data_IF_682753080880
#
_entry.id   IF_682753080880
#
_cell.length_a   1.000
_cell.length_b   1.000
_cell.length_c   1.000
_cell.angle_alpha   90.00
_cell.angle_beta   90.00
_cell.angle_gamma   90.00
#
_symmetry.space_group_name_H-M   'P 1'
#
loop_
_entity.id
_entity.type
_entity.pdbx_description
1 polymer ?
#
# COMPACT_ATOMS: atom_id res chain seq x y z
N UNK A 1 56.28 44.89 5.56
CA UNK A 1 55.81 46.07 6.07
C UNK A 1 54.20 45.87 6.57
N UNK A 2 54.79 45.65 8.16
CA UNK A 2 53.98 46.58 9.18
C UNK A 2 52.74 46.82 8.91
N UNK A 3 51.62 46.35 9.61
CA UNK A 3 51.35 46.48 11.69
C UNK A 3 50.26 45.78 11.20
N UNK A 4 50.03 44.98 12.51
CA UNK A 4 49.99 45.07 13.95
C UNK A 4 49.10 45.89 14.51
N UNK A 5 48.08 45.47 15.21
CA UNK A 5 46.93 46.02 15.54
C UNK A 5 46.11 45.14 17.14
N UNK A 6 46.73 45.36 18.51
CA UNK A 6 46.08 44.60 19.22
C UNK A 6 45.08 45.23 20.12
N UNK A 7 43.63 44.80 20.62
CA UNK A 7 43.45 45.41 21.97
C UNK A 7 42.26 44.55 22.12
N UNK A 8 41.89 44.08 23.19
CA UNK A 8 41.47 44.09 24.71
C UNK A 8 40.82 44.85 25.22
N UNK A 9 40.37 43.90 26.29
CA UNK A 9 39.10 44.93 27.20
C UNK A 9 37.75 44.72 26.92
N UNK A 10 36.56 44.65 27.92
CA UNK A 10 36.45 44.29 28.98
C UNK A 10 35.09 43.24 29.27
N UNK A 11 35.72 42.68 30.29
CA UNK A 11 34.27 42.18 31.00
C UNK A 11 33.58 43.18 32.43
N UNK A 12 32.51 42.72 32.26
CA UNK A 12 31.66 42.92 33.50
C UNK A 12 30.25 42.36 33.78
N UNK A 13 30.32 41.29 34.64
CA UNK A 13 29.01 40.88 35.17
C UNK A 13 27.86 41.87 35.66
N UNK A 14 26.52 41.52 35.72
CA UNK A 14 25.67 42.00 37.33
C UNK A 14 24.81 41.91 36.48
N UNK A 15 23.35 41.16 36.96
CA UNK A 15 22.64 41.03 38.28
C UNK A 15 21.24 40.29 37.76
N UNK A 16 20.96 39.35 38.55
CA UNK A 16 19.68 39.09 39.07
C UNK A 16 18.73 39.70 38.77
N UNK A 17 17.58 39.50 38.17
CA UNK A 17 16.14 40.04 38.76
C UNK A 17 15.49 38.50 38.83
N UNK A 18 15.02 38.29 39.72
CA UNK A 18 13.56 37.51 39.59
C UNK A 18 12.07 38.07 39.65
N UNK A 19 11.43 38.05 38.95
CA UNK A 19 9.74 38.49 38.59
C UNK A 19 9.13 37.05 37.97
N UNK A 20 8.54 36.21 38.75
CA UNK A 20 7.26 35.87 39.24
C UNK A 20 6.00 36.18 38.34
N UNK A 21 5.56 34.94 37.68
CA UNK A 21 4.18 34.41 37.66
C UNK A 21 3.12 35.54 36.85
N UNK A 22 2.45 34.97 35.72
CA UNK A 22 1.22 34.84 35.29
C UNK A 22 1.11 33.67 34.61
N UNK A 23 0.62 32.44 35.01
CA UNK A 23 -0.71 31.78 34.32
C UNK A 23 -1.65 32.25 34.18
N UNK A 24 -1.81 31.84 32.89
CA UNK A 24 -3.31 32.11 32.37
C UNK A 24 -3.26 30.85 31.40
N UNK A 25 -4.10 29.87 32.08
CA UNK A 25 -4.70 28.65 31.09
C UNK A 25 -5.72 29.53 30.02
N UNK A 26 -5.03 29.20 28.87
CA UNK A 26 -5.83 29.08 27.69
C UNK A 26 -6.15 27.63 27.26
N UNK A 27 -6.93 27.24 27.83
CA UNK A 27 -7.59 26.21 26.91
C UNK A 27 -8.23 26.35 25.33
N UNK A 28 -7.35 26.54 24.32
CA UNK A 28 -7.61 26.41 22.96
C UNK A 28 -7.78 25.03 22.24
N UNK A 29 -8.86 24.23 22.43
CA UNK A 29 -8.69 23.01 21.36
C UNK A 29 -8.36 23.57 20.15
N UNK A 30 -6.95 23.48 19.91
CA UNK A 30 -6.55 23.83 18.23
C UNK A 30 -6.68 22.20 17.66
N UNK A 31 -7.94 22.22 17.31
CA UNK A 31 -7.63 20.47 16.37
C UNK A 31 -6.75 20.80 15.47
N UNK A 32 -5.22 19.84 15.34
CA UNK A 32 -4.49 19.56 14.32
C UNK A 32 -5.76 19.45 13.07
N UNK A 33 -4.84 20.56 12.29
CA UNK A 33 -5.99 20.70 10.72
C UNK A 33 -5.14 19.13 9.97
N UNK A 34 -5.94 18.51 9.56
CA UNK A 34 -5.56 17.54 8.70
C UNK A 34 -4.83 17.94 7.89
N UNK A 35 -3.41 17.23 7.46
CA UNK A 35 -2.22 17.70 6.85
C UNK A 35 -3.09 17.10 5.28
N UNK A 36 -3.16 17.43 4.78
CA UNK A 36 -3.94 16.66 2.96
C UNK A 36 -2.38 16.12 2.27
N UNK A 37 -2.37 14.69 2.73
CA UNK A 37 -1.71 14.15 1.33
C UNK A 37 -0.68 13.50 1.53
N UNK A 38 -0.58 13.03 2.65
CA UNK A 38 0.21 11.53 3.77
C UNK A 38 -0.48 10.41 3.33
N UNK A 39 -0.26 9.16 2.40
CA UNK A 39 -0.85 8.38 2.34
C UNK A 39 -0.81 7.84 3.87
N UNK A 40 -1.92 6.97 4.30
CA UNK A 40 -2.53 6.83 5.22
C UNK A 40 -1.72 5.68 5.85
N UNK A 41 -0.55 5.46 6.90
CA UNK A 41 0.62 4.23 7.19
C UNK A 41 -0.58 3.22 7.18
N UNK A 42 -0.76 2.32 6.27
CA UNK A 42 -1.35 1.14 6.63
C UNK A 42 -0.69 -0.23 7.75
N UNK A 43 -1.38 -0.31 8.94
CA UNK A 43 -1.31 -0.66 9.89
C UNK A 43 -1.02 -2.42 9.51
N UNK A 44 0.59 -2.14 9.83
CA UNK A 44 0.82 -3.29 9.37
C UNK A 44 0.32 -4.67 10.53
N UNK A 45 -0.40 -5.10 10.56
CA UNK A 45 -0.84 -6.03 11.13
C UNK A 45 0.23 -7.42 11.91
N UNK A 46 1.02 -6.50 12.69
CA UNK A 46 2.31 -7.74 13.67
C UNK A 46 2.05 -8.73 14.49
N UNK A 47 1.04 -9.07 14.00
CA UNK A 47 0.67 -10.51 14.47
C UNK A 47 1.08 -12.26 13.77
N UNK A 48 2.10 -12.65 14.69
CA UNK A 48 2.87 -13.61 13.71
C UNK A 48 1.35 -14.80 14.73
N UNK A 49 0.94 -14.75 13.57
CA UNK A 49 -0.56 -15.81 14.41
C UNK A 49 -0.27 -17.30 13.47
N UNK A 50 0.44 -18.32 13.98
CA UNK A 50 0.52 -19.55 13.46
C UNK A 50 -0.85 -20.36 13.95
N UNK A 51 -1.93 -19.21 13.16
CA UNK A 51 -3.26 -20.04 13.08
C UNK A 51 -3.55 -21.15 12.20
N UNK A 52 -3.24 -22.02 13.14
CA UNK A 52 -3.81 -23.51 12.76
C UNK A 52 -4.96 -23.27 12.73
N UNK A 53 -5.62 -23.82 11.09
CA UNK A 53 -6.60 -24.11 11.40
C UNK A 53 -7.04 -25.65 10.80
N UNK A 54 -7.96 -26.40 11.63
CA UNK A 54 -8.08 -28.10 11.22
C UNK A 54 -9.13 -28.07 10.52
N UNK A 55 -9.27 -27.84 9.08
CA UNK A 55 -10.19 -28.36 8.12
C UNK A 55 -9.82 -29.34 7.05
N UNK A 56 -11.21 -30.04 6.92
CA UNK A 56 -10.83 -31.51 6.62
C UNK A 56 -11.57 -31.49 4.89
N UNK A 57 -11.21 -32.27 3.70
CA UNK A 57 -11.87 -32.22 2.46
C UNK A 57 -10.76 -32.18 1.84
N UNK A 58 -11.05 -31.42 0.40
CA UNK A 58 -10.55 -31.49 -0.75
C UNK A 58 -9.79 -29.91 -0.51
N UNK A 59 -9.16 -29.62 -1.12
CA UNK A 59 -8.44 -27.86 -1.22
C UNK A 59 -9.22 -27.20 -1.44
N UNK A 60 -10.75 -27.19 -2.31
CA UNK A 60 -11.61 -26.06 -2.07
C UNK A 60 -12.47 -26.10 -1.00
N UNK A 61 -12.90 -27.04 -0.42
CA UNK A 61 -13.52 -27.48 1.22
C UNK A 61 -13.06 -26.81 2.19
N UNK A 62 -11.37 -27.08 2.06
CA UNK A 62 -10.55 -26.55 3.05
C UNK A 62 -10.20 -24.94 3.15
N UNK A 63 -10.50 -24.59 2.20
CA UNK A 63 -10.29 -23.07 1.66
C UNK A 63 -11.46 -22.80 2.00
N UNK A 64 -12.61 -23.31 1.74
CA UNK A 64 -14.09 -22.56 2.19
C UNK A 64 -14.33 -22.53 3.99
N UNK A 65 -13.55 -23.66 4.62
CA UNK A 65 -13.94 -23.65 6.13
C UNK A 65 -12.50 -22.88 6.24
N UNK A 66 -11.54 -22.42 5.99
CA UNK A 66 -10.89 -20.86 6.62
C UNK A 66 -11.83 -19.48 6.36
N UNK A 67 -12.58 -20.07 5.30
CA UNK A 67 -13.21 -18.46 4.59
C UNK A 67 -14.55 -18.11 5.86
N UNK A 68 -15.15 -19.91 6.07
CA UNK A 68 -16.45 -19.45 7.17
C UNK A 68 -15.31 -19.42 8.53
N UNK A 69 -14.52 -19.80 9.08
CA UNK A 69 -13.77 -19.45 10.44
C UNK A 69 -13.41 -17.88 10.23
N UNK A 70 -12.93 -17.43 9.18
CA UNK A 70 -12.42 -15.72 9.35
C UNK A 70 -13.84 -15.09 8.85
N UNK A 71 -14.36 -15.17 8.13
CA UNK A 71 -16.06 -14.21 7.52
C UNK A 71 -17.08 -14.67 7.93
N UNK A 72 -17.70 -15.81 8.56
CA UNK A 72 -18.47 -16.61 9.13
C UNK A 72 -19.00 -17.48 7.62
N UNK A 73 -20.52 -17.87 8.00
CA UNK A 73 -20.73 -19.06 7.13
C UNK A 73 -21.36 -18.53 6.14
N UNK A 74 -21.46 -16.94 5.71
CA UNK A 74 -22.04 -16.39 4.44
C UNK A 74 -20.98 -16.63 3.66
N UNK A 75 -19.59 -16.67 3.88
CA UNK A 75 -18.50 -16.64 3.03
C UNK A 75 -18.72 -17.78 1.91
N UNK A 76 -18.20 -17.29 0.73
CA UNK A 76 -18.17 -18.04 -0.63
C UNK A 76 -16.92 -18.10 -1.27
N UNK A 77 -16.73 -19.44 -1.95
CA UNK A 77 -15.17 -19.13 -3.02
C UNK A 77 -15.42 -18.85 -4.13
N UNK A 78 -16.42 -18.73 -4.90
CA UNK A 78 -16.88 -18.22 -6.29
C UNK A 78 -17.87 -17.49 -6.57
N UNK A 79 -18.37 -16.82 -5.71
CA UNK A 79 -19.51 -15.71 -5.45
C UNK A 79 -19.14 -14.95 -3.91
N UNK A 80 -20.35 -13.56 -4.60
CA UNK A 80 -19.91 -12.43 -3.42
C UNK A 80 -21.13 -12.60 -2.35
N UNK A 81 -20.37 -12.31 -1.61
CA UNK A 81 -21.09 -12.58 -0.15
C UNK A 81 -21.65 -10.63 0.56
N UNK A 82 -22.67 -11.01 1.01
CA UNK A 82 -22.74 -10.23 1.96
C UNK A 82 -22.38 -10.01 3.64
N UNK A 83 -21.76 -9.47 3.99
CA UNK A 83 -21.65 -8.96 5.30
C UNK A 83 -21.38 -7.52 5.83
N UNK A 84 -20.91 -7.77 7.38
CA UNK A 84 -20.80 -6.26 8.05
C UNK A 84 -18.84 -6.05 8.70
N UNK A 85 -18.83 -4.85 8.29
CA UNK A 85 -17.20 -4.43 8.81
C UNK A 85 -17.73 -3.23 9.82
N UNK A 86 -16.82 -4.10 10.98
CA UNK A 86 -17.06 -2.90 12.41
C UNK A 86 -15.97 -1.71 11.88
N UNK A 87 -16.21 -0.81 11.40
CA UNK A 87 -15.61 0.56 11.16
C UNK A 87 -15.03 1.20 12.55
N UNK A 88 -13.98 1.26 12.99
CA UNK A 88 -13.25 1.32 14.16
C UNK A 88 -13.53 2.98 14.14
N UNK A 89 -13.42 3.54 12.89
CA UNK A 89 -13.09 5.03 12.45
C UNK A 89 -14.18 5.83 13.06
N UNK A 90 -15.58 5.47 13.01
CA UNK A 90 -16.55 5.99 13.42
C UNK A 90 -17.47 5.20 13.76
N UNK A 91 -16.96 4.31 14.86
CA UNK A 91 -17.64 3.47 15.57
C UNK A 91 -18.88 2.68 14.81
N UNK A 92 -19.04 2.53 13.88
CA UNK A 92 -20.51 1.72 13.23
C UNK A 92 -20.09 0.10 12.21
N UNK A 93 -21.37 -0.18 12.61
CA UNK A 93 -21.52 -1.16 11.19
C UNK A 93 -21.36 -1.07 9.80
N UNK A 94 -20.82 -1.29 9.24
CA UNK A 94 -20.92 -0.53 7.38
C UNK A 94 -21.10 -1.64 6.90
N UNK A 95 -22.42 -1.61 6.09
CA UNK A 95 -22.68 -3.12 5.09
C UNK A 95 -21.50 -2.82 3.71
N UNK A 96 -21.15 -4.63 3.82
CA UNK A 96 -20.01 -4.50 2.49
C UNK A 96 -20.52 -5.98 1.89
N UNK A 97 -20.00 -5.79 0.66
CA UNK A 97 -19.71 -7.34 0.19
C UNK A 97 -18.41 -7.40 -0.25
N UNK A 98 -18.25 -8.66 0.08
CA UNK A 98 -16.86 -9.32 0.19
C UNK A 98 -17.02 -10.62 -0.73
N UNK A 99 -15.71 -10.68 -1.35
CA UNK A 99 -15.26 -11.46 -2.42
C UNK A 99 -14.18 -12.01 -2.85
N UNK A 100 -13.39 -13.42 -2.77
CA UNK A 100 -12.47 -13.82 -3.22
C UNK A 100 -11.94 -13.39 -4.80
N UNK A 101 -11.42 -12.18 -4.30
CA UNK A 101 -11.08 -11.67 -5.71
C UNK A 101 -9.51 -11.98 -6.41
N UNK A 102 -8.74 -13.09 -5.73
CA UNK A 102 -7.54 -13.71 -6.39
C UNK A 102 -7.67 -14.68 -5.50
N UNK A 103 -7.07 -15.89 -6.38
CA UNK A 103 -6.65 -16.93 -5.95
C UNK A 103 -5.93 -17.77 -6.65
N UNK A 104 -4.76 -17.83 -6.22
CA UNK A 104 -3.48 -19.09 -6.79
C UNK A 104 -2.74 -20.10 -5.94
N UNK A 105 -3.09 -21.27 -6.18
CA UNK A 105 -2.56 -21.98 -5.44
C UNK A 105 -1.39 -22.89 -6.25
N UNK A 106 0.18 -23.18 -5.73
CA UNK A 106 0.75 -23.65 -6.36
C UNK A 106 1.83 -24.75 -5.32
N UNK A 107 2.70 -25.31 -5.64
CA UNK A 107 4.17 -26.27 -4.96
C UNK A 107 4.82 -25.18 -4.77
N UNK A 108 5.85 -25.34 -3.56
CA UNK A 108 6.44 -23.93 -3.40
C UNK A 108 7.13 -25.10 -2.42
N UNK A 109 8.52 -25.17 -2.88
CA UNK A 109 9.48 -26.36 -1.75
C UNK A 109 8.83 -27.90 -1.27
N UNK A 110 7.98 -28.22 -2.38
CA UNK A 110 7.12 -29.67 -1.59
C UNK A 110 6.37 -29.17 -0.47
N UNK A 111 5.73 -28.00 -0.64
CA UNK A 111 4.36 -27.33 0.16
C UNK A 111 3.67 -27.28 -0.92
N UNK A 112 2.02 -27.34 -0.51
CA UNK A 112 1.29 -26.65 -1.58
C UNK A 112 1.14 -25.43 -0.49
N UNK A 113 1.28 -24.41 -1.45
CA UNK A 113 0.77 -22.37 -0.95
C UNK A 113 -0.51 -22.48 -1.89
N UNK A 114 -1.38 -21.63 -0.75
CA UNK A 114 -1.76 -21.05 -1.37
C UNK A 114 -2.16 -19.15 -1.18
N UNK A 115 -1.99 -18.44 -2.07
CA UNK A 115 -2.23 -16.90 -2.00
C UNK A 115 -3.84 -16.47 -2.10
N UNK A 116 -4.55 -16.34 -1.14
CA UNK A 116 -5.60 -15.96 -1.63
C UNK A 116 -5.56 -14.05 -1.37
N UNK A 117 -7.19 -13.41 -1.65
CA UNK A 117 -6.91 -12.10 -1.82
C UNK A 117 -9.06 -11.74 -1.55
N UNK A 118 -9.20 -11.67 -0.15
CA UNK A 118 -10.30 -11.26 0.04
C UNK A 118 -10.81 -9.62 -0.56
N UNK A 119 -11.04 -9.16 -1.21
CA UNK A 119 -11.65 -8.11 -1.82
C UNK A 119 -12.95 -7.51 -1.48
N UNK A 120 -13.56 -6.53 -0.10
CA UNK A 120 -14.49 -5.91 0.51
C UNK A 120 -14.37 -4.30 -0.22
N UNK A 121 -15.77 -4.63 -0.64
CA UNK A 121 -16.45 -2.91 -1.27
C UNK A 121 -17.32 -2.67 -0.22
N UNK A 122 -16.90 -1.33 0.06
CA UNK A 122 -17.76 -0.36 1.01
C UNK A 122 -18.85 -0.61 0.17
N UNK A 123 -20.53 -1.00 0.59
CA UNK A 123 -21.44 -0.44 -0.14
C UNK A 123 -22.12 0.76 -0.25
N UNK A 124 -21.92 1.70 0.91
CA UNK A 124 -22.23 3.04 1.09
C UNK A 124 -20.74 3.81 1.31
N UNK A 125 -19.77 3.66 0.51
CA UNK A 125 -19.00 4.88 -0.05
C UNK A 125 -18.90 5.73 -0.42
N UNK A 126 -18.08 6.90 0.39
CA UNK A 126 -17.71 8.30 -0.39
C UNK A 126 -17.02 7.91 -1.69
N UNK A 127 -17.03 8.80 -2.65
CA UNK A 127 -16.37 8.56 -3.61
C UNK A 127 -14.66 8.89 -3.62
N UNK A 128 -14.21 9.51 -2.52
CA UNK A 128 -12.58 8.90 -1.83
C UNK A 128 -12.06 8.45 -1.02
N UNK A 129 -13.30 7.03 -0.89
CA UNK A 129 -12.95 6.39 0.14
C UNK A 129 -12.55 5.12 -0.39
N UNK A 130 -11.15 4.57 0.15
CA UNK A 130 -10.87 2.99 -0.56
C UNK A 130 -11.77 2.26 -0.29
N UNK A 131 -11.72 0.95 -0.94
CA UNK A 131 -12.01 -0.24 -0.36
C UNK A 131 -11.05 -1.22 0.37
N UNK A 132 -11.07 -2.36 0.48
CA UNK A 132 -10.37 -3.21 1.99
C UNK A 132 -10.03 -4.19 1.10
N UNK A 133 -8.91 -4.81 1.71
CA UNK A 133 -8.28 -6.01 1.03
C UNK A 133 -7.90 -6.66 1.51
N UNK A 134 -7.95 -8.15 2.27
CA UNK A 134 -7.55 -8.95 3.19
C UNK A 134 -6.29 -9.80 1.72
N UNK A 135 -5.43 -10.39 2.72
CA UNK A 135 -4.52 -10.91 1.90
C UNK A 135 -3.25 -12.04 2.91
N UNK A 136 -3.92 -13.18 2.27
CA UNK A 136 -3.38 -14.78 3.08
C UNK A 136 -2.14 -15.06 2.10
N UNK A 137 -1.26 -15.73 2.55
CA UNK A 137 -0.98 -17.03 2.43
C UNK A 137 -0.84 -18.19 3.06
N UNK A 138 -1.30 -18.77 2.44
CA UNK A 138 -1.62 -20.44 3.40
C UNK A 138 -0.90 -21.30 2.90
N UNK A 139 -0.74 -22.25 3.89
CA UNK A 139 0.36 -23.35 3.51
C UNK A 139 -0.67 -24.76 4.44
N UNK A 140 -0.38 -25.83 3.74
CA UNK A 140 -0.47 -27.09 3.98
C UNK A 140 0.41 -27.68 5.38
N UNK A 141 -0.34 -28.05 6.43
CA UNK A 141 0.91 -28.02 7.37
C UNK A 141 1.05 -29.98 7.13
N UNK A 142 1.82 -29.99 8.15
CA UNK A 142 2.20 -31.96 7.77
C UNK A 142 1.03 -32.39 8.57
N UNK A 143 0.76 -33.73 8.31
CA UNK A 143 0.07 -34.74 8.15
C UNK A 143 0.10 -35.47 9.54
N UNK A 144 -0.74 -35.40 10.23
CA UNK A 144 -0.25 -36.05 11.46
C UNK A 144 -1.03 -37.66 11.22
N UNK A 145 -0.67 -38.40 11.19
CA UNK A 145 -1.01 -39.93 11.26
C UNK A 145 -1.85 -40.04 10.40
N UNK A 146 -3.02 -40.24 10.52
CA UNK A 146 -4.66 -40.53 9.31
C UNK A 146 -5.33 -39.25 9.43
N UNK A 147 -4.92 -38.06 10.37
CA UNK A 147 -5.54 -37.40 10.29
C UNK A 147 -4.73 -36.02 8.88
N UNK A 148 -5.83 -35.17 7.93
CA UNK A 148 -5.33 -34.49 7.20
C UNK A 148 -4.69 -33.55 7.66
N UNK A 149 -3.56 -32.67 6.77
CA UNK A 149 -3.23 -31.53 7.15
C UNK A 149 -3.30 -30.52 7.48
N UNK A 150 -3.32 -29.85 8.96
CA UNK A 150 -3.99 -28.43 8.83
C UNK A 150 -3.54 -27.18 7.87
N UNK A 151 -4.39 -26.71 7.79
CA UNK A 151 -3.95 -25.14 6.84
C UNK A 151 -3.52 -24.16 7.93
N UNK A 152 -2.34 -23.72 7.45
CA UNK A 152 -1.53 -22.62 8.20
C UNK A 152 -1.35 -21.49 8.01
N UNK A 153 -1.88 -20.39 8.17
CA UNK A 153 -1.31 -19.06 7.78
C UNK A 153 -0.27 -18.73 7.74
N UNK A 154 0.47 -18.86 7.02
CA UNK A 154 2.02 -18.13 7.17
C UNK A 154 2.38 -16.68 6.69
N UNK A 155 1.41 -15.92 6.33
CA UNK A 155 1.99 -14.34 6.29
C UNK A 155 0.15 -14.31 6.05
N UNK A 156 -0.16 -12.92 6.72
CA UNK A 156 -1.37 -12.36 6.39
C UNK A 156 -1.42 -10.92 6.56
N UNK A 157 -1.78 -9.91 5.46
CA UNK A 157 -1.97 -8.40 5.78
C UNK A 157 -3.32 -8.36 5.64
N UNK A 158 -4.13 -7.42 6.78
CA UNK A 158 -5.49 -7.36 6.78
C UNK A 158 -5.89 -6.06 6.81
N UNK A 159 -7.03 -5.41 6.19
CA UNK A 159 -7.58 -4.52 5.91
C UNK A 159 -6.70 -3.62 5.45
N UNK A 160 -5.82 -3.74 4.46
CA UNK A 160 -5.33 -2.91 3.35
C UNK A 160 -6.04 -2.04 3.04
N UNK A 161 -6.20 -0.67 2.33
CA UNK A 161 -6.83 0.19 1.93
C UNK A 161 -6.04 0.81 0.23
N UNK A 162 -6.83 0.06 -0.96
CA UNK A 162 -6.56 0.83 -2.07
C UNK A 162 -7.91 1.50 -2.84
N UNK A 163 -7.40 2.01 -3.91
CA UNK A 163 -8.78 2.17 -4.89
C UNK A 163 -9.28 3.78 -3.96
N UNK A 164 -10.61 3.40 -4.75
CA UNK A 164 -11.62 4.82 -4.06
C UNK A 164 -13.04 4.30 -4.70
N UNK A 165 -13.75 4.70 -4.25
CA UNK A 165 -14.70 4.93 -3.83
C UNK A 165 -16.04 3.41 -3.44
N UNK A 166 -14.92 3.12 -2.24
CA UNK A 166 -15.27 1.72 -1.77
C UNK A 166 -14.28 0.38 -1.99
N UNK A 167 -14.20 0.55 -3.35
CA UNK A 167 -13.78 -0.59 -4.21
C UNK A 167 -12.34 -0.95 -3.85
N UNK A 168 -11.04 -1.98 -3.85
CA UNK A 168 -10.11 -1.98 -3.55
C UNK A 168 -9.09 -2.14 -4.98
N UNK A 169 -9.97 -1.97 -6.10
CA UNK A 169 -9.04 -2.21 -7.52
C UNK A 169 -9.18 -3.74 -7.88
N UNK A 170 -8.25 -3.94 -8.58
CA UNK A 170 -7.94 -5.35 -9.00
C UNK A 170 -7.06 -6.26 -8.89
N UNK A 171 -6.98 -7.50 -8.40
CA UNK A 171 -6.15 -7.90 -7.71
C UNK A 171 -5.88 -9.28 -8.50
N UNK A 172 -4.54 -9.59 -8.72
CA UNK A 172 -3.77 -10.60 -9.32
C UNK A 172 -3.04 -11.01 -8.64
N UNK A 173 -2.44 -12.58 -8.50
CA UNK A 173 -0.88 -13.05 -8.26
C UNK A 173 -0.26 -13.05 -9.65
N UNK A 174 1.05 -12.40 -9.34
CA UNK A 174 2.08 -12.20 -10.32
C UNK A 174 3.44 -13.10 -9.81
N UNK A 175 4.25 -13.86 -10.90
CA UNK A 175 5.43 -13.98 -10.30
C UNK A 175 6.60 -12.27 -10.67
N UNK A 176 7.12 -12.59 -9.22
CA UNK A 176 8.20 -11.41 -9.11
C UNK A 176 9.53 -11.67 -9.32
N UNK A 177 9.70 -13.52 -9.09
CA UNK A 177 11.03 -14.49 -9.37
C UNK A 177 10.70 -15.56 -9.73
N UNK A 178 11.64 -16.14 -9.56
CA UNK A 178 11.57 -18.07 -10.07
C UNK A 178 10.42 -18.68 -8.71
N UNK A 179 10.57 -18.29 -7.82
CA UNK A 179 9.60 -18.67 -6.26
C UNK A 179 9.26 -17.61 -5.70
N UNK A 180 9.55 -16.50 -6.25
CA UNK A 180 8.91 -15.03 -5.30
C UNK A 180 7.21 -14.49 -5.95
N UNK A 181 6.38 -14.29 -5.35
CA UNK A 181 5.03 -13.94 -6.24
C UNK A 181 4.46 -12.80 -5.08
N UNK A 182 3.91 -12.05 -5.64
CA UNK A 182 3.07 -11.37 -5.09
C UNK A 182 1.42 -10.95 -5.52
N UNK A 183 1.19 -10.08 -4.97
CA UNK A 183 -0.29 -9.89 -4.96
C UNK A 183 0.28 -8.24 -5.78
N UNK A 184 -0.19 -8.47 -7.39
CA UNK A 184 -0.46 -7.12 -7.64
C UNK A 184 -1.79 -6.55 -7.57
N UNK A 185 -1.86 -5.21 -6.82
CA UNK A 185 -2.71 -4.38 -6.94
C UNK A 185 -3.29 -3.24 -7.89
N UNK A 186 -3.67 -3.42 -8.94
CA UNK A 186 -4.07 -1.57 -9.80
C UNK A 186 -5.34 -1.62 -9.38
N UNK A 187 -5.24 -0.08 -8.71
CA UNK A 187 -5.95 0.57 -8.65
C UNK A 187 -5.76 2.31 -8.93
N UNK A 188 -6.97 2.92 -8.71
CA UNK A 188 -7.00 4.24 -9.41
C UNK A 188 -7.73 5.59 -8.28
N UNK A 189 -7.03 6.27 -8.58
CA UNK A 189 -7.87 7.67 -7.33
C UNK A 189 -7.94 8.58 -8.06
N UNK A 190 -8.67 9.48 -8.17
CA UNK A 190 -8.65 10.97 -8.56
C UNK A 190 -8.64 11.61 -7.24
N UNK A 191 -7.61 12.83 -7.60
CA UNK A 191 -7.10 13.82 -6.53
C UNK A 191 -7.31 15.17 -7.35
N UNK A 192 -8.14 16.33 -6.90
CA UNK A 192 -7.93 17.54 -7.63
C UNK A 192 -7.55 17.64 -8.97
N UNK A 193 -8.62 16.94 -9.55
CA UNK A 193 -9.06 16.76 -10.96
C UNK A 193 -7.93 15.76 -11.80
N UNK A 194 -6.48 15.17 -11.28
CA UNK A 194 -5.91 14.29 -11.06
C UNK A 194 -6.05 13.35 -11.56
N UNK A 195 -6.21 12.25 -12.41
CA UNK A 195 -6.67 10.82 -12.52
C UNK A 195 -5.04 10.31 -12.38
N UNK A 196 -5.36 9.34 -11.69
CA UNK A 196 -3.95 8.28 -10.98
C UNK A 196 -4.43 6.97 -10.80
N UNK A 197 -3.42 5.95 -11.75
CA UNK A 197 -3.71 4.79 -11.84
C UNK A 197 -2.29 4.38 -10.95
N UNK A 198 -2.21 2.96 -10.32
CA UNK A 198 -1.25 2.85 -9.80
C UNK A 198 -1.09 1.18 -9.52
N UNK A 199 0.11 0.79 -9.88
CA UNK A 199 0.34 -1.07 -9.36
C UNK A 199 0.88 -1.08 -8.02
N UNK A 200 0.44 -2.09 -6.93
CA UNK A 200 1.43 -1.91 -5.84
C UNK A 200 1.35 -3.47 -6.00
N UNK A 201 2.63 -3.76 -5.67
CA UNK A 201 3.22 -5.43 -5.74
C UNK A 201 3.33 -5.54 -4.15
N UNK A 202 2.28 -6.57 -3.80
CA UNK A 202 2.58 -6.98 -1.91
C UNK A 202 3.04 -8.50 -1.95
N UNK A 203 4.18 -8.86 -1.17
CA UNK A 203 5.19 -9.73 -1.08
C UNK A 203 5.47 -10.44 0.01
N UNK A 204 5.14 -11.50 0.22
CA UNK A 204 5.94 -12.71 1.22
C UNK A 204 7.54 -12.31 1.69
N UNK A 205 7.78 -11.40 2.54
CA UNK A 205 8.88 -11.08 3.18
C UNK A 205 8.83 -10.72 4.86
N UNK A 206 9.98 -12.53 4.81
CA UNK A 206 9.99 -13.04 6.27
C UNK A 206 9.00 -13.26 7.41
N UNK A 207 8.05 -13.83 6.61
CA UNK A 207 6.42 -14.48 7.25
C UNK A 207 5.30 -12.93 7.69
N UNK A 208 6.01 -12.17 6.60
CA UNK A 208 5.02 -10.96 6.64
C UNK A 208 4.64 -10.29 5.33
N UNK A 209 3.44 -10.57 4.82
CA UNK A 209 2.99 -9.76 3.79
C UNK A 209 3.45 -7.92 3.27
N UNK A 210 4.30 -7.34 2.72
CA UNK A 210 4.72 -6.34 2.68
C UNK A 210 4.46 -5.48 1.29
N UNK A 211 4.25 -4.39 0.88
CA UNK A 211 4.44 -3.96 0.21
C UNK A 211 5.40 -3.58 -0.49
N UNK A 212 6.21 -4.33 -1.23
CA UNK A 212 7.65 -4.32 -2.42
C UNK A 212 8.06 -3.21 -3.35
N UNK A 213 6.78 -3.25 -3.74
CA UNK A 213 6.95 -1.66 -5.03
C UNK A 213 5.79 -0.87 -5.13
N UNK A 214 5.34 0.07 -5.37
CA UNK A 214 4.38 0.94 -5.83
C UNK A 214 4.63 1.69 -6.83
N UNK A 215 4.11 1.80 -7.90
CA UNK A 215 4.51 2.18 -9.50
C UNK A 215 3.33 3.11 -9.71
N UNK A 216 3.16 3.91 -10.33
CA UNK A 216 2.43 4.53 -11.40
C UNK A 216 2.18 3.91 -12.75
N UNK A 217 0.60 3.53 -13.23
CA UNK A 217 0.42 3.07 -14.31
C UNK A 217 0.11 4.14 -15.33
N UNK A 218 -1.02 5.34 -14.83
CA UNK A 218 -0.89 6.01 -15.41
C UNK A 218 -1.03 7.20 -14.71
N UNK A 219 -0.98 8.73 -15.41
CA UNK A 219 -1.50 9.42 -14.63
C UNK A 219 -1.96 10.96 -15.68
N UNK A 220 -3.15 11.66 -15.51
CA UNK A 220 -3.84 12.80 -16.57
C UNK A 220 -4.31 13.57 -15.39
N UNK A 221 -4.01 14.72 -15.90
CA UNK A 221 -4.46 16.13 -15.64
C UNK A 221 -5.82 16.69 -16.21
N UNK A 222 -5.91 15.84 -17.38
CA UNK A 222 -6.96 16.95 -18.43
C UNK A 222 -8.55 17.17 -17.86
N UNK A 223 -8.79 16.89 -16.47
CA UNK A 223 -10.16 16.86 -16.01
C UNK A 223 -10.07 17.95 -14.48
N UNK A 224 -8.45 18.52 -14.74
CA UNK A 224 -7.97 19.32 -13.81
C UNK A 224 -9.11 20.80 -13.79
N UNK A 225 -9.15 21.68 -13.35
CA UNK A 225 -9.78 23.19 -13.48
C UNK A 225 -8.41 23.81 -13.74
N UNK A 226 -8.84 24.35 -14.79
CA UNK A 226 -7.62 25.75 -15.06
C UNK A 226 -7.36 26.23 -13.60
N UNK A 227 -5.72 26.23 -13.27
CA UNK A 227 -5.42 27.51 -12.10
C UNK A 227 -6.43 28.84 -12.45
N UNK A 228 -6.99 29.24 -11.46
CA UNK A 228 -7.63 30.67 -11.34
C UNK A 228 -6.96 31.47 -11.17
N UNK A 229 -6.88 33.12 -10.87
CA UNK A 229 -6.05 33.99 -10.75
C UNK A 229 -5.44 33.76 -9.17
N UNK A 230 -6.14 32.92 -8.40
CA UNK A 230 -4.99 32.55 -7.27
C UNK A 230 -3.93 31.89 -7.00
N UNK A 231 -3.56 31.50 -8.38
CA UNK A 231 -2.38 30.89 -8.88
C UNK A 231 -1.31 30.04 -7.58
N UNK A 232 -1.69 29.65 -6.86
CA UNK A 232 -0.56 28.83 -5.84
C UNK A 232 -1.29 27.44 -6.04
N UNK A 233 -0.58 26.20 -6.32
CA UNK A 233 -0.63 25.08 -5.96
C UNK A 233 -1.45 24.24 -7.06
N UNK A 234 -1.75 24.31 -8.43
CA UNK A 234 -2.53 23.50 -8.96
C UNK A 234 -1.52 23.83 -10.92
N UNK A 235 -1.36 23.06 -11.56
CA UNK A 235 -0.73 22.98 -12.76
C UNK A 235 -1.14 23.19 -13.55
N UNK A 236 -0.77 23.89 -14.95
CA UNK A 236 -1.60 24.12 -15.56
C UNK A 236 -0.93 23.30 -16.77
N UNK A 237 0.20 22.82 -16.26
CA UNK A 237 0.98 22.16 -17.66
C UNK A 237 0.05 21.08 -17.75
N UNK A 238 -0.17 20.38 -19.27
CA UNK A 238 -0.91 19.38 -19.47
C UNK A 238 0.00 18.29 -19.33
N UNK A 239 0.02 17.05 -18.83
CA UNK A 239 -0.09 15.80 -18.78
C UNK A 239 -0.66 14.93 -18.95
N UNK A 240 -0.07 13.88 -19.40
CA UNK A 240 -1.01 12.09 -20.16
C UNK A 240 0.29 11.51 -20.41
N UNK A 241 0.14 10.55 -18.92
CA UNK A 241 1.53 9.78 -19.18
C UNK A 241 0.82 8.11 -18.60
N UNK A 242 1.00 7.18 -19.87
CA UNK A 242 1.15 5.76 -19.40
C UNK A 242 2.41 5.72 -18.78
N UNK A 243 2.35 4.77 -17.73
CA UNK A 243 3.72 3.49 -17.83
C UNK A 243 3.23 2.45 -17.67
N UNK A 244 4.01 1.66 -18.61
CA UNK A 244 4.14 -0.10 -19.36
C UNK A 244 4.75 -0.55 -18.22
N UNK A 245 4.67 -1.37 -17.12
CA UNK A 245 5.30 -1.99 -16.20
C UNK A 245 5.24 -3.58 -16.81
N UNK A 246 6.24 -3.94 -16.96
CA UNK A 246 7.21 -5.83 -16.85
C UNK A 246 7.53 -5.91 -15.72
N UNK A 247 7.49 -7.48 -15.32
CA UNK A 247 8.41 -7.77 -14.49
C UNK A 247 9.55 -8.80 -15.91
N UNK A 248 10.73 -8.56 -15.34
CA UNK A 248 12.04 -9.30 -16.08
C UNK A 248 11.76 -10.86 -15.56
N UNK A 249 12.88 -11.35 -16.46
CA UNK A 249 13.31 -13.11 -15.72
C UNK A 249 14.46 -12.95 -16.03
N UNK A 250 15.65 -12.04 -15.92
CA UNK A 250 17.04 -12.07 -15.64
C UNK A 250 17.47 -11.24 -14.68
N UNK A 251 18.65 -11.47 -14.05
CA UNK A 251 19.66 -10.50 -12.95
C UNK A 251 18.68 -10.48 -11.71
N UNK A 252 18.38 -11.62 -11.11
CA UNK A 252 17.26 -11.59 -9.92
C UNK A 252 18.28 -11.30 -8.72
N UNK A 253 17.57 -10.12 -7.93
CA UNK A 253 18.05 -9.54 -6.34
C UNK A 253 17.58 -10.13 -5.64
N UNK A 254 18.26 -11.13 -4.70
CA UNK A 254 17.70 -11.88 -3.71
C UNK A 254 16.11 -12.78 -3.85
N UNK A 255 16.38 -13.40 -5.59
CA UNK A 255 15.50 -14.30 -6.01
C UNK A 255 13.86 -13.04 -6.66
N UNK A 256 14.37 -11.75 -6.18
CA UNK A 256 13.02 -10.62 -7.33
C UNK A 256 14.28 -10.52 -8.34
N UNK A 257 13.21 -10.53 -9.82
CA UNK A 257 13.18 -9.87 -10.83
C UNK A 257 13.05 -8.36 -10.71
N UNK A 258 13.82 -7.69 -11.78
CA UNK A 258 14.02 -6.67 -12.06
C UNK A 258 12.94 -6.23 -12.62
N UNK A 259 11.75 -4.55 -12.25
CA UNK A 259 11.24 -4.35 -13.09
C UNK A 259 11.47 -3.45 -14.28
N UNK A 260 10.62 -3.46 -15.40
CA UNK A 260 11.06 -2.83 -16.66
C UNK A 260 10.17 -1.85 -16.74
N UNK A 261 9.91 -0.40 -16.64
CA UNK A 261 9.03 0.61 -16.51
C UNK A 261 9.10 1.37 -18.37
N UNK A 262 8.73 1.48 -18.94
CA UNK A 262 8.39 2.42 -20.24
C UNK A 262 7.20 3.28 -20.12
N UNK A 263 8.00 4.28 -19.91
CA UNK A 263 6.65 5.64 -20.10
C UNK A 263 6.38 6.30 -21.47
N UNK A 264 5.16 6.45 -21.50
CA UNK A 264 4.80 7.33 -23.36
C UNK A 264 3.65 8.05 -23.01
N UNK A 265 3.40 9.21 -23.42
CA UNK A 265 2.97 10.53 -23.71
C UNK A 265 3.16 11.80 -23.28
N UNK A 266 2.67 12.38 -23.02
CA UNK A 266 2.75 13.90 -22.74
C UNK A 266 3.12 14.20 -20.86
N UNK A 267 4.62 14.59 -21.02
CA UNK A 267 5.07 14.89 -19.98
C UNK A 267 5.14 15.94 -19.07
N UNK A 268 5.40 16.54 -18.08
CA UNK A 268 5.71 17.85 -17.53
C UNK A 268 6.52 19.09 -18.14
N UNK A 269 7.38 18.19 -18.79
CA UNK A 269 8.62 19.03 -19.85
C UNK A 269 8.63 18.69 -21.17
N UNK A 270 7.58 17.64 -21.80
CA UNK A 270 7.84 17.38 -23.25
C UNK A 270 7.20 15.89 -23.63
N UNK A 271 7.52 15.37 -24.16
CA UNK A 271 7.05 13.77 -24.76
C UNK A 271 7.51 13.06 -24.09
N UNK A 272 6.88 12.10 -22.86
CA UNK A 272 7.51 11.33 -22.18
C UNK A 272 8.20 9.94 -23.10
N UNK A 273 9.36 9.52 -22.97
CA UNK A 273 9.89 8.35 -24.02
C UNK A 273 11.11 7.94 -22.72
N UNK A 274 10.61 7.48 -21.61
CA UNK A 274 11.64 6.79 -20.73
C UNK A 274 11.55 5.41 -20.62
N UNK A 275 12.98 4.93 -20.52
CA UNK A 275 12.76 3.33 -19.82
C UNK A 275 13.58 3.49 -18.74
N UNK A 276 12.86 2.82 -17.49
CA UNK A 276 13.78 2.60 -16.50
C UNK A 276 13.67 1.13 -16.21
N UNK A 277 14.46 0.99 -15.45
CA UNK A 277 15.31 -0.78 -14.94
C UNK A 277 14.69 -0.25 -13.23
N UNK A 278 13.88 -1.09 -12.86
CA UNK A 278 13.99 -0.99 -11.51
C UNK A 278 14.05 -2.11 -10.61
N UNK A 279 15.40 -2.27 -9.77
CA UNK A 279 15.51 -3.22 -9.42
C UNK A 279 15.50 -3.27 -7.59
N UNK A 280 15.45 -4.92 -7.23
CA UNK A 280 14.91 -4.85 -5.90
C UNK A 280 16.04 -4.68 -4.97
N UNK A 281 16.08 -3.82 -4.13
CA UNK A 281 17.17 -3.59 -3.18
C UNK A 281 17.16 -4.52 -2.09
N UNK A 282 17.78 -5.82 -1.57
CA UNK A 282 17.59 -6.64 -1.13
C UNK A 282 17.94 -5.99 0.85
N UNK A 283 18.68 -4.41 0.74
CA UNK A 283 19.07 -3.92 2.24
C UNK A 283 17.17 -3.41 2.42
N UNK A 284 16.96 -2.57 1.78
CA UNK A 284 15.28 -1.80 1.59
C UNK A 284 14.33 -2.92 1.80
N UNK A 285 14.53 -3.71 1.41
CA UNK A 285 13.39 -5.16 0.86
C UNK A 285 12.55 -4.95 0.33
N UNK A 286 12.83 -4.09 -0.75
CA UNK A 286 11.86 -3.12 -1.95
C UNK A 286 12.60 -3.19 -2.82
N UNK A 287 11.56 -2.60 -4.06
CA UNK A 287 12.27 -2.30 -5.53
C UNK A 287 12.37 -0.57 -5.03
N UNK A 288 13.88 -0.41 -5.88
CA UNK A 288 14.18 0.75 -5.57
C UNK A 288 13.25 1.74 -6.91
N UNK A 289 12.12 2.26 -6.86
CA UNK A 289 11.57 2.90 -7.74
C UNK A 289 11.67 4.35 -7.18
N UNK A 290 12.43 5.14 -8.83
CA UNK A 290 12.51 6.29 -8.80
C UNK A 290 11.31 7.34 -8.38
N UNK A 291 11.55 8.17 -7.91
CA UNK A 291 10.51 9.25 -7.19
C UNK A 291 9.68 9.47 -8.62
N UNK A 292 9.90 9.86 -9.51
CA UNK A 292 9.54 10.02 -11.11
C UNK A 292 8.25 9.21 -11.25
N UNK A 293 8.69 7.84 -10.96
CA UNK A 293 7.86 6.39 -11.41
C UNK A 293 6.44 7.03 -10.01
N UNK A 294 6.38 7.51 -9.11
CA UNK A 294 5.56 7.59 -8.04
C UNK A 294 5.01 9.44 -7.88
N UNK A 295 5.44 9.97 -8.41
CA UNK A 295 4.72 11.39 -8.74
C UNK A 295 2.90 11.17 -9.16
N UNK A 296 2.19 12.35 -8.45
CA UNK A 296 0.80 12.65 -8.67
C UNK A 296 0.85 14.32 -9.24
N UNK A 297 2.19 14.94 -9.83
CA UNK A 297 1.92 16.19 -10.30
C UNK A 297 3.00 16.05 -11.04
N UNK A 298 3.44 17.57 -11.58
CA UNK A 298 4.64 18.38 -12.50
C UNK A 298 5.01 19.09 -10.74
N UNK A 299 3.86 19.46 -10.15
CA UNK A 299 4.99 20.13 -8.73
C UNK A 299 5.24 19.54 -7.85
N UNK A 300 5.98 17.90 -7.92
CA UNK A 300 6.38 17.68 -6.55
C UNK A 300 8.39 16.95 -6.94
#
# INVERSE_FOLDING_TARGET
MVRAGRAVHRLRPFALASALLVLLAGCGDATPASEPGKPRRVLDSTAQVEDTLQVSGTADQRLLGFLHARYGDNARLDAPWQDQWDDTEVEARRPVTRSVCARDTRDTDGHVQTLLAVCQTLDDAASVEPGRLDLYVLRDGPAVGTSEAPLLVIAQRLQGQYGHRGAPGTVQVEPLGPQRHAFRITHGEIQRGVALASRSYVAVHASRLREVALLREHIDNSAARPCGDAGKGCDDTPFNVDFNIAVGTADAADGYWPLTVRSRGQDCTGPAHSYDLVAFDPVARRYAVPPELQRAGCAE
#
